data_IF_159308898513
#
_entry.id   IF_159308898513
#
_cell.length_a   1.000
_cell.length_b   1.000
_cell.length_c   1.000
_cell.angle_alpha   90.00
_cell.angle_beta   90.00
_cell.angle_gamma   90.00
#
_symmetry.space_group_name_H-M   'P 1'
#
loop_
_entity.id
_entity.type
_entity.pdbx_description
1 polymer ?
#
# COMPACT_ATOMS: atom_id res chain seq x y z
N UNK A 1 26.22 -7.28 -7.85
CA UNK A 1 24.59 -7.55 -8.89
C UNK A 1 24.33 -8.94 -9.39
N UNK A 2 24.20 -9.57 -8.16
CA UNK A 2 23.33 -11.21 -8.74
C UNK A 2 23.01 -11.37 -7.25
N UNK A 3 21.31 -10.95 -6.84
CA UNK A 3 20.71 -11.57 -5.73
C UNK A 3 19.41 -10.92 -5.62
N UNK A 4 18.74 -10.67 -6.33
CA UNK A 4 17.66 -10.22 -6.84
C UNK A 4 16.16 -11.20 -7.86
N UNK A 5 16.95 -11.97 -8.15
CA UNK A 5 16.91 -12.85 -9.17
C UNK A 5 15.96 -14.05 -8.73
N UNK A 6 16.51 -14.20 -7.21
CA UNK A 6 16.06 -16.20 -7.08
C UNK A 6 14.40 -15.88 -5.79
N UNK A 7 14.62 -14.70 -5.68
CA UNK A 7 13.21 -14.79 -5.16
C UNK A 7 11.36 -14.93 -6.01
N UNK A 8 11.82 -13.68 -6.67
CA UNK A 8 10.83 -14.12 -7.81
C UNK A 8 10.65 -15.49 -8.98
N UNK A 9 11.51 -16.32 -8.37
CA UNK A 9 11.47 -17.62 -9.02
C UNK A 9 10.67 -18.53 -7.92
N UNK A 10 10.98 -18.22 -7.12
CA UNK A 10 10.28 -19.01 -5.66
C UNK A 10 9.08 -19.08 -5.61
N UNK A 11 8.54 -17.72 -5.39
CA UNK A 11 6.98 -17.36 -5.74
C UNK A 11 6.27 -17.63 -6.84
N UNK A 12 6.87 -17.56 -8.15
CA UNK A 12 6.13 -18.29 -9.26
C UNK A 12 6.12 -19.96 -8.79
N UNK A 13 7.10 -20.93 -8.75
CA UNK A 13 6.85 -22.07 -8.67
C UNK A 13 5.97 -22.39 -7.46
N UNK A 14 5.42 -21.33 -5.96
CA UNK A 14 4.86 -21.74 -5.24
C UNK A 14 3.15 -21.92 -5.71
N UNK A 15 3.39 -20.68 -6.69
CA UNK A 15 2.02 -20.31 -7.66
C UNK A 15 1.56 -21.60 -8.55
N UNK A 16 2.27 -21.98 -8.95
CA UNK A 16 2.25 -23.30 -10.07
C UNK A 16 1.56 -24.58 -9.07
N UNK A 17 2.68 -24.69 -7.98
CA UNK A 17 1.96 -26.18 -7.54
C UNK A 17 0.50 -25.89 -7.01
N UNK A 18 0.29 -24.90 -7.02
CA UNK A 18 -1.08 -24.57 -6.17
C UNK A 18 -2.52 -24.72 -7.33
N UNK A 19 -2.32 -24.32 -8.86
CA UNK A 19 -2.84 -24.35 -9.45
C UNK A 19 -3.08 -25.79 -9.97
N UNK A 20 -1.64 -27.01 -10.10
CA UNK A 20 -1.61 -28.36 -10.54
C UNK A 20 -2.20 -29.40 -9.51
N UNK A 21 -3.15 -28.75 -7.89
CA UNK A 21 -3.79 -29.95 -7.44
C UNK A 21 -5.43 -29.55 -7.24
N UNK A 22 -5.84 -28.88 -9.00
CA UNK A 22 -7.46 -29.00 -8.63
C UNK A 22 -7.65 -29.52 -9.97
N UNK A 23 -7.11 -30.44 -10.54
CA UNK A 23 -7.54 -30.77 -11.98
C UNK A 23 -7.15 -32.85 -11.62
N UNK A 24 -6.73 -32.89 -10.68
CA UNK A 24 -6.88 -34.58 -10.71
C UNK A 24 -7.86 -34.90 -9.05
N UNK A 25 -8.99 -35.17 -9.28
CA UNK A 25 -9.97 -36.37 -8.96
C UNK A 25 -11.36 -36.43 -9.68
N UNK A 26 -11.75 -36.09 -10.95
CA UNK A 26 -12.57 -37.09 -11.37
C UNK A 26 -12.86 -38.44 -11.60
N UNK A 27 -13.99 -38.70 -11.38
CA UNK A 27 -14.14 -40.52 -11.62
C UNK A 27 -13.89 -41.49 -11.64
N UNK A 28 -14.84 -42.28 -11.95
CA UNK A 28 -15.08 -43.75 -10.81
C UNK A 28 -15.69 -44.11 -9.37
N UNK A 29 -15.86 -45.04 -9.43
CA UNK A 29 -17.30 -45.78 -10.11
C UNK A 29 -18.46 -45.91 -9.74
N UNK A 30 -19.61 -46.56 -10.87
CA UNK A 30 -20.45 -47.00 -11.06
C UNK A 30 -20.15 -48.87 -10.98
N UNK A 31 -21.25 -49.85 -10.47
CA UNK A 31 -21.22 -51.31 -10.69
C UNK A 31 -21.36 -51.68 -9.10
N UNK A 32 -22.98 -52.27 -8.95
CA UNK A 32 -23.20 -53.83 -9.23
C UNK A 32 -22.80 -54.66 -8.02
N UNK A 33 -23.89 -55.17 -7.39
CA UNK A 33 -24.78 -56.86 -7.50
C UNK A 33 -25.84 -56.91 -6.98
N UNK A 34 -26.47 -56.86 -7.54
CA UNK A 34 -27.18 -57.94 -8.11
C UNK A 34 -26.84 -58.89 -7.69
N UNK A 35 -27.86 -59.90 -7.32
CA UNK A 35 -28.04 -61.63 -6.80
C UNK A 35 -29.47 -61.71 -5.48
N UNK A 36 -30.20 -62.32 -5.60
CA UNK A 36 -30.85 -62.64 -6.74
C UNK A 36 -32.40 -63.27 -6.65
N UNK A 37 -33.28 -63.05 -7.82
CA UNK A 37 -34.73 -63.69 -7.58
C UNK A 37 -34.06 -65.33 -7.98
N UNK A 38 -34.70 -65.88 -7.57
CA UNK A 38 -34.73 -67.45 -8.43
C UNK A 38 -36.04 -67.90 -7.44
N UNK A 39 -37.33 -67.80 -8.73
CA UNK A 39 -38.29 -68.20 -8.42
C UNK A 39 -38.78 -69.86 -8.85
N UNK A 40 -38.80 -70.70 -8.57
CA UNK A 40 -39.34 -71.88 -9.00
C UNK A 40 -40.64 -72.92 -8.22
N UNK A 41 -41.84 -72.71 -8.66
CA UNK A 41 -42.09 -73.45 -9.67
C UNK A 41 -42.29 -74.82 -9.96
N UNK A 42 -43.61 -75.02 -9.79
CA UNK A 42 -43.88 -76.59 -10.25
C UNK A 42 -44.71 -77.49 -9.23
N UNK A 43 -46.29 -77.50 -9.36
CA UNK A 43 -47.10 -78.10 -10.29
C UNK A 43 -46.84 -79.72 -10.95
N UNK A 44 -48.02 -79.94 -10.02
CA UNK A 44 -48.97 -81.39 -9.94
C UNK A 44 -47.90 -82.62 -10.72
N UNK A 45 -48.56 -83.64 -11.17
CA UNK A 45 -50.37 -84.04 -11.06
C UNK A 45 -50.35 -85.57 -10.57
N UNK A 46 -51.18 -85.86 -9.54
CA UNK A 46 -51.90 -87.20 -9.65
C UNK A 46 -53.18 -87.05 -9.43
N UNK A 47 -54.39 -87.30 -10.55
CA UNK A 47 -54.19 -88.51 -10.88
C UNK A 47 -55.98 -89.53 -10.63
N UNK A 48 -56.83 -89.23 -10.71
CA UNK A 48 -57.96 -89.61 -11.31
C UNK A 48 -58.26 -91.42 -10.67
N UNK A 49 -59.69 -91.37 -9.56
CA UNK A 49 -60.17 -92.54 -9.60
C UNK A 49 -61.58 -91.94 -8.41
N UNK A 50 -62.86 -91.57 -9.59
CA UNK A 50 -63.74 -92.02 -8.72
C UNK A 50 -64.47 -93.57 -9.07
N UNK A 51 -65.41 -94.13 -8.48
CA UNK A 51 -65.48 -94.29 -6.93
C UNK A 51 -65.76 -96.13 -6.93
N UNK A 52 -65.37 -96.88 -5.67
CA UNK A 52 -67.19 -97.31 -5.50
C UNK A 52 -67.98 -96.71 -4.39
N UNK A 53 -69.02 -96.69 -4.17
CA UNK A 53 -69.92 -97.02 -3.25
C UNK A 53 -70.70 -98.70 -3.40
N UNK A 54 -70.48 -99.43 -1.90
CA UNK A 54 -70.80 -99.23 -0.87
C UNK A 54 -70.70 -99.87 0.12
N UNK A 55 -70.12 -99.77 1.21
CA UNK A 55 -69.99 -100.63 2.22
C UNK A 55 -70.13 -99.74 3.43
N UNK A 56 -71.25 -100.28 4.03
CA UNK A 56 -72.22 -99.68 5.64
C UNK A 56 -70.91 -100.17 6.74
N UNK A 57 -70.37 -98.92 7.96
CA UNK A 57 -69.58 -99.24 8.79
C UNK A 57 -70.37 -98.34 9.47
N UNK A 58 -70.17 -98.13 10.71
CA UNK A 58 -71.42 -98.28 11.49
C UNK A 58 -72.11 -97.37 12.17
N UNK A 59 -73.43 -97.29 12.67
CA UNK A 59 -73.45 -95.74 13.70
C UNK A 59 -72.51 -95.46 14.70
N UNK A 60 -71.68 -94.70 13.87
CA UNK A 60 -70.85 -93.89 15.20
C UNK A 60 -71.28 -93.06 16.18
N UNK A 61 -71.10 -93.49 17.60
CA UNK A 61 -72.17 -93.05 18.40
C UNK A 61 -72.13 -91.20 18.09
N UNK A 62 -72.93 -90.88 18.96
CA UNK A 62 -73.02 -89.11 18.81
C UNK A 62 -71.77 -89.02 19.93
N UNK A 63 -71.33 -89.77 21.04
CA UNK A 63 -70.47 -89.28 21.68
C UNK A 63 -68.98 -89.45 20.74
N UNK A 64 -68.45 -90.02 19.92
CA UNK A 64 -67.83 -90.01 19.15
C UNK A 64 -67.18 -88.92 18.79
N UNK A 65 -68.37 -87.93 17.82
CA UNK A 65 -68.32 -86.82 16.88
C UNK A 65 -67.85 -85.72 17.65
N UNK A 66 -68.50 -86.21 19.06
CA UNK A 66 -68.77 -84.62 20.15
C UNK A 66 -67.27 -84.63 20.57
N UNK A 67 -66.38 -85.52 20.77
CA UNK A 67 -65.09 -85.50 21.25
C UNK A 67 -64.63 -84.95 20.27
N UNK A 68 -64.10 -85.21 19.03
CA UNK A 68 -63.29 -84.92 17.59
C UNK A 68 -64.06 -83.45 17.18
N UNK A 69 -64.92 -82.99 17.51
CA UNK A 69 -65.80 -81.37 17.45
C UNK A 69 -65.21 -80.56 19.10
N UNK A 70 -64.93 -81.26 19.44
CA UNK A 70 -64.35 -80.41 21.22
C UNK A 70 -63.03 -80.48 21.28
N UNK A 71 -61.59 -81.33 20.79
CA UNK A 71 -60.21 -81.68 19.93
C UNK A 71 -60.57 -80.36 19.31
N UNK A 72 -61.02 -80.32 18.31
CA UNK A 72 -61.42 -79.00 17.10
C UNK A 72 -61.37 -78.03 17.68
N UNK A 73 -62.35 -77.54 18.87
CA UNK A 73 -62.57 -76.53 19.08
C UNK A 73 -61.21 -75.80 20.03
N UNK A 74 -60.94 -76.70 20.96
CA UNK A 74 -59.52 -76.33 21.68
C UNK A 74 -58.26 -76.19 20.99
N UNK A 75 -58.21 -77.16 19.62
CA UNK A 75 -56.90 -76.86 18.54
C UNK A 75 -57.04 -75.05 17.92
N UNK A 76 -58.92 -74.83 17.61
CA UNK A 76 -58.81 -73.25 17.10
C UNK A 76 -58.61 -72.17 18.35
N UNK A 77 -58.89 -72.89 19.56
CA UNK A 77 -58.41 -72.05 20.74
C UNK A 77 -57.14 -71.45 20.63
N UNK A 78 -56.06 -72.81 20.37
CA UNK A 78 -54.68 -72.71 21.05
C UNK A 78 -54.45 -71.89 19.56
N UNK A 79 -55.07 -72.00 18.27
CA UNK A 79 -54.04 -71.61 16.93
C UNK A 79 -54.47 -69.93 17.31
N UNK A 80 -55.43 -69.46 17.26
CA UNK A 80 -56.17 -68.12 17.87
C UNK A 80 -55.51 -67.57 18.56
N UNK A 81 -54.86 -68.54 19.85
CA UNK A 81 -53.79 -67.51 20.77
C UNK A 81 -52.82 -67.54 20.72
N UNK A 82 -52.18 -68.77 19.83
CA UNK A 82 -50.67 -68.31 18.81
C UNK A 82 -51.04 -67.47 18.06
N UNK A 83 -51.86 -67.41 17.33
CA UNK A 83 -51.97 -66.25 16.16
C UNK A 83 -52.23 -65.05 16.81
N UNK A 84 -52.60 -64.47 17.97
CA UNK A 84 -52.84 -63.48 18.77
C UNK A 84 -51.35 -62.83 19.36
N UNK A 85 -50.21 -64.21 20.08
CA UNK A 85 -49.18 -64.38 20.31
C UNK A 85 -48.26 -63.93 19.49
N UNK A 86 -48.00 -63.78 18.34
CA UNK A 86 -47.46 -63.70 17.20
C UNK A 86 -48.18 -62.42 16.77
N UNK A 87 -48.90 -62.09 16.67
CA UNK A 87 -49.04 -60.69 16.39
C UNK A 87 -48.77 -59.85 17.52
N UNK A 88 -49.07 -59.83 18.84
CA UNK A 88 -48.34 -58.71 19.82
C UNK A 88 -46.78 -59.04 19.72
N UNK A 89 -46.76 -60.15 19.69
CA UNK A 89 -44.71 -60.22 19.23
C UNK A 89 -44.37 -59.55 18.05
N UNK A 90 -44.91 -59.62 16.73
CA UNK A 90 -45.09 -58.87 15.89
C UNK A 90 -45.26 -57.23 15.63
N UNK A 91 -46.29 -56.67 16.58
CA UNK A 91 -46.04 -55.08 17.46
C UNK A 91 -45.03 -54.65 17.91
N UNK A 92 -45.00 -55.60 18.75
CA UNK A 92 -43.68 -55.11 19.98
C UNK A 92 -42.45 -54.97 19.23
N UNK A 93 -41.92 -55.85 18.35
CA UNK A 93 -40.86 -55.73 17.17
C UNK A 93 -41.06 -54.54 16.59
N UNK A 94 -42.44 -54.29 15.69
CA UNK A 94 -42.39 -52.81 14.75
C UNK A 94 -42.34 -51.89 16.17
N UNK A 95 -42.76 -51.61 16.90
CA UNK A 95 -42.59 -50.19 18.03
C UNK A 95 -41.16 -50.31 18.33
N UNK A 96 -40.64 -50.98 18.79
CA UNK A 96 -39.02 -51.31 19.17
C UNK A 96 -38.35 -50.70 17.89
N UNK A 97 -38.75 -51.27 17.15
CA UNK A 97 -38.04 -50.55 15.53
C UNK A 97 -38.27 -49.38 15.16
N UNK A 98 -38.92 -48.69 15.68
CA UNK A 98 -39.70 -47.72 15.12
C UNK A 98 -39.30 -46.84 16.40
N UNK A 99 -38.91 -47.37 17.96
CA UNK A 99 -38.54 -46.30 18.81
C UNK A 99 -36.54 -46.07 18.37
N UNK A 100 -36.38 -46.91 18.34
CA UNK A 100 -34.85 -47.08 17.66
C UNK A 100 -34.77 -46.50 16.07
N UNK A 101 -35.58 -46.16 15.44
CA UNK A 101 -35.41 -45.45 14.22
C UNK A 101 -35.50 -44.22 14.76
N UNK A 102 -36.88 -43.65 15.38
CA UNK A 102 -36.71 -42.21 15.80
C UNK A 102 -35.53 -42.11 16.88
N UNK A 103 -34.85 -42.92 17.71
CA UNK A 103 -33.55 -42.44 18.12
C UNK A 103 -32.10 -42.48 17.99
N UNK A 104 -32.37 -42.72 16.42
CA UNK A 104 -31.00 -42.87 15.57
C UNK A 104 -31.06 -41.46 15.02
N UNK A 105 -32.79 -41.07 14.50
CA UNK A 105 -32.55 -39.68 13.48
C UNK A 105 -32.80 -38.60 14.82
N UNK A 106 -32.95 -38.25 15.69
CA UNK A 106 -32.64 -37.64 17.09
C UNK A 106 -31.37 -37.56 17.33
N UNK A 107 -30.67 -38.79 16.92
CA UNK A 107 -29.05 -38.58 17.82
C UNK A 107 -27.88 -38.01 16.22
N UNK A 108 -29.15 -38.14 15.19
CA UNK A 108 -28.22 -37.69 13.67
C UNK A 108 -28.28 -35.85 13.82
N UNK A 109 -29.31 -35.54 13.65
CA UNK A 109 -29.95 -34.64 14.18
C UNK A 109 -29.11 -33.42 15.01
N UNK A 110 -29.42 -33.96 17.12
CA UNK A 110 -28.14 -33.30 17.42
C UNK A 110 -26.80 -33.19 16.80
N UNK A 111 -26.04 -34.38 16.71
CA UNK A 111 -25.31 -34.31 15.83
C UNK A 111 -24.50 -33.15 14.47
N UNK A 112 -25.43 -33.07 13.81
CA UNK A 112 -25.73 -32.03 13.19
C UNK A 112 -25.49 -30.66 13.47
N UNK A 113 -26.78 -30.77 14.31
CA UNK A 113 -26.42 -29.34 14.95
C UNK A 113 -25.34 -28.87 15.50
N UNK A 114 -24.93 -29.77 16.38
CA UNK A 114 -23.73 -29.31 16.79
C UNK A 114 -22.54 -29.41 16.01
N UNK A 115 -22.57 -30.06 14.61
CA UNK A 115 -21.46 -30.27 13.85
C UNK A 115 -21.42 -28.34 12.80
N UNK A 116 -22.65 -28.41 12.69
CA UNK A 116 -23.36 -26.68 12.16
C UNK A 116 -22.97 -25.55 13.27
N UNK A 117 -22.99 -25.55 14.48
CA UNK A 117 -22.84 -24.79 15.41
C UNK A 117 -21.16 -24.04 15.34
N UNK A 118 -20.30 -25.46 15.57
CA UNK A 118 -19.15 -25.63 15.53
C UNK A 118 -18.43 -25.08 14.22
N UNK A 119 -18.98 -25.82 13.29
CA UNK A 119 -18.65 -24.76 11.97
C UNK A 119 -18.72 -23.40 11.71
N UNK A 120 -20.10 -23.21 11.98
CA UNK A 120 -20.58 -21.56 12.29
C UNK A 120 -19.16 -20.64 13.50
N UNK A 121 -19.01 -21.04 14.31
CA UNK A 121 -18.32 -20.55 15.32
C UNK A 121 -16.92 -20.54 14.88
N UNK A 122 -16.39 -21.77 14.35
CA UNK A 122 -14.70 -21.22 13.46
C UNK A 122 -14.69 -20.78 12.17
N UNK A 123 -15.64 -20.39 11.66
CA UNK A 123 -15.96 -19.64 10.20
C UNK A 123 -15.91 -18.08 11.02
N UNK A 124 -16.84 -17.83 12.45
CA UNK A 124 -16.78 -16.19 12.64
C UNK A 124 -15.19 -16.13 13.55
N UNK A 125 -14.88 -17.09 13.86
CA UNK A 125 -13.16 -16.86 14.64
C UNK A 125 -12.00 -16.43 13.48
N UNK A 126 -12.57 -17.40 12.71
CA UNK A 126 -11.78 -16.79 11.56
C UNK A 126 -11.35 -15.67 10.77
N UNK A 127 -12.88 -14.99 10.61
CA UNK A 127 -13.22 -13.84 10.11
C UNK A 127 -12.62 -12.68 11.11
N UNK A 128 -12.80 -12.90 12.75
CA UNK A 128 -12.27 -12.10 13.66
C UNK A 128 -10.81 -11.64 13.21
N UNK A 129 -10.53 -13.13 13.54
CA UNK A 129 -8.83 -12.92 13.11
C UNK A 129 -8.50 -12.04 11.68
N UNK A 130 -9.18 -12.50 11.02
CA UNK A 130 -8.97 -12.22 9.58
C UNK A 130 -9.09 -10.37 9.62
N UNK A 131 -10.35 -9.93 10.17
CA UNK A 131 -10.81 -8.29 10.81
C UNK A 131 -9.28 -7.85 11.58
N UNK A 132 -8.83 -8.25 13.02
CA UNK A 132 -7.65 -8.15 13.39
C UNK A 132 -6.42 -7.90 12.59
N UNK A 133 -5.54 -8.69 12.05
CA UNK A 133 -4.79 -8.42 10.86
C UNK A 133 -5.01 -7.66 9.70
N UNK A 134 -6.22 -7.24 9.46
CA UNK A 134 -6.50 -6.05 8.67
C UNK A 134 -6.34 -5.02 9.43
N UNK A 135 -6.46 -5.02 10.16
CA UNK A 135 -6.69 -3.66 11.49
C UNK A 135 -5.04 -3.56 11.30
N UNK A 136 -4.59 -4.53 11.99
CA UNK A 136 -3.20 -4.44 12.34
C UNK A 136 -2.37 -3.97 11.66
N UNK A 137 -1.91 -3.89 9.84
CA UNK A 137 -1.67 -3.87 8.66
C UNK A 137 -2.14 -2.48 8.35
N UNK A 138 -3.46 -2.08 8.78
CA UNK A 138 -3.46 -0.96 8.61
C UNK A 138 -3.06 0.07 9.70
N UNK A 139 -3.18 -0.09 10.81
CA UNK A 139 -2.30 0.63 11.76
C UNK A 139 -1.47 1.18 11.29
N UNK A 140 -0.30 -0.10 10.83
CA UNK A 140 1.19 -0.03 10.89
C UNK A 140 1.41 0.33 9.77
N UNK A 141 0.64 0.71 8.70
CA UNK A 141 1.05 0.98 7.56
C UNK A 141 0.97 2.89 7.80
N UNK A 142 -0.30 3.10 8.73
CA UNK A 142 -0.22 4.50 9.11
C UNK A 142 0.73 5.21 9.74
N UNK A 143 0.87 4.51 10.63
CA UNK A 143 2.37 4.80 11.45
C UNK A 143 3.68 4.58 10.41
N UNK A 144 3.69 3.52 9.77
CA UNK A 144 5.20 3.91 8.80
C UNK A 144 5.32 5.40 7.91
N UNK A 145 3.86 5.65 7.47
CA UNK A 145 3.73 6.86 6.98
C UNK A 145 3.92 8.06 7.58
N UNK A 146 3.18 7.65 8.89
CA UNK A 146 3.66 9.22 9.48
C UNK A 146 4.84 9.07 9.66
N UNK A 147 5.72 8.31 10.40
CA UNK A 147 7.30 8.13 10.34
C UNK A 147 7.82 8.75 8.80
N UNK A 148 7.53 8.16 8.03
CA UNK A 148 8.42 9.05 6.61
C UNK A 148 7.92 10.11 6.38
N UNK A 149 6.71 10.72 7.26
CA UNK A 149 6.16 11.87 6.47
C UNK A 149 7.38 12.87 7.56
N UNK A 150 7.41 12.61 9.03
CA UNK A 150 8.33 13.11 10.52
C UNK A 150 9.43 13.28 9.76
N UNK A 151 10.54 12.34 9.39
CA UNK A 151 11.56 12.21 9.15
C UNK A 151 11.99 13.03 7.93
N UNK A 152 11.05 13.01 6.86
CA UNK A 152 10.72 14.07 5.60
C UNK A 152 10.84 15.30 5.99
N UNK A 153 10.06 15.79 7.41
CA UNK A 153 9.98 17.48 7.92
C UNK A 153 10.97 17.67 8.55
N UNK A 154 11.95 16.67 9.22
CA UNK A 154 13.20 16.95 9.81
C UNK A 154 13.94 17.49 9.05
N UNK A 155 14.06 16.45 8.07
CA UNK A 155 15.43 16.54 6.82
C UNK A 155 15.14 17.95 6.50
N UNK A 156 13.78 18.44 6.07
CA UNK A 156 13.92 19.33 5.36
C UNK A 156 13.78 20.89 6.05
N UNK A 157 14.09 20.72 7.69
CA UNK A 157 13.80 21.15 8.30
C UNK A 157 15.56 21.52 8.95
N UNK A 158 15.91 20.95 8.52
CA UNK A 158 17.41 20.86 8.92
C UNK A 158 18.03 21.72 7.47
N UNK A 159 17.76 21.42 6.63
CA UNK A 159 18.24 22.00 5.13
C UNK A 159 18.38 23.36 4.66
N UNK A 160 16.54 23.58 5.26
CA UNK A 160 16.25 25.49 5.26
C UNK A 160 16.80 25.80 6.54
N UNK A 161 17.56 25.39 7.96
CA UNK A 161 18.34 26.12 8.64
C UNK A 161 19.39 26.21 7.92
N UNK A 162 20.12 24.99 7.54
CA UNK A 162 21.88 25.07 6.74
C UNK A 162 21.64 26.30 5.66
N UNK A 163 20.26 26.50 4.79
CA UNK A 163 20.01 27.28 3.64
C UNK A 163 20.36 28.87 4.36
N UNK A 164 19.37 28.74 5.07
CA UNK A 164 19.60 30.35 5.71
C UNK A 164 20.96 30.90 6.54
N UNK A 165 21.74 29.82 7.35
CA UNK A 165 22.75 29.88 7.74
C UNK A 165 23.95 30.58 6.42
N UNK A 166 23.86 29.65 5.72
CA UNK A 166 24.62 29.92 4.71
C UNK A 166 24.53 31.29 3.91
N UNK A 167 23.21 31.76 3.97
CA UNK A 167 22.67 33.04 2.91
C UNK A 167 23.69 34.27 3.90
N UNK A 168 23.40 34.53 5.57
CA UNK A 168 24.11 34.51 6.06
C UNK A 168 25.47 35.18 6.14
N UNK A 169 26.10 33.99 5.87
CA UNK A 169 27.33 33.70 5.52
C UNK A 169 27.95 34.50 4.23
N UNK A 170 26.91 34.27 2.93
CA UNK A 170 26.99 34.74 1.51
C UNK A 170 27.25 36.33 2.05
N UNK A 171 26.26 37.03 2.29
CA UNK A 171 26.50 38.36 2.81
C UNK A 171 27.58 39.15 3.30
N UNK A 172 27.95 38.55 4.27
CA UNK A 172 29.72 38.49 5.42
C UNK A 172 30.49 38.12 4.68
N UNK A 173 30.49 37.32 3.57
CA UNK A 173 31.28 36.79 2.62
C UNK A 173 31.69 38.03 1.76
N UNK A 174 30.67 38.42 1.19
CA UNK A 174 30.68 39.93 0.22
C UNK A 174 31.22 40.83 0.41
N UNK A 175 30.99 41.57 2.08
CA UNK A 175 31.13 42.32 2.33
C UNK A 175 32.66 42.53 2.76
N UNK A 176 33.42 41.41 3.32
CA UNK A 176 34.88 41.24 3.77
C UNK A 176 35.92 41.00 2.20
N UNK A 177 34.85 40.34 1.28
CA UNK A 177 35.59 40.55 0.16
C UNK A 177 35.76 41.65 -1.47
N UNK A 178 34.87 42.75 -0.64
CA UNK A 178 34.43 43.86 -1.39
C UNK A 178 35.99 44.97 -0.31
N UNK A 179 36.02 45.08 1.05
CA UNK A 179 37.03 45.76 1.67
C UNK A 179 38.31 44.93 0.98
N UNK A 180 38.58 44.04 1.27
CA UNK A 180 40.18 43.36 0.55
C UNK A 180 40.04 44.00 -0.99
N UNK A 181 39.19 44.09 -1.67
CA UNK A 181 39.24 44.04 -3.01
C UNK A 181 39.75 45.87 -3.14
N UNK A 182 38.81 46.49 -2.29
CA UNK A 182 39.36 47.72 -1.97
C UNK A 182 40.56 48.77 -1.35
N UNK A 183 41.13 47.74 -0.74
CA UNK A 183 42.41 47.77 0.19
C UNK A 183 43.63 47.37 -0.91
N UNK A 184 43.57 46.36 -1.78
CA UNK A 184 44.49 46.39 -2.97
C UNK A 184 44.37 46.91 -4.48
N UNK A 185 43.08 48.33 -4.05
CA UNK A 185 43.06 49.09 -5.39
C UNK A 185 44.27 50.30 -5.84
N UNK A 186 45.00 50.77 -4.64
CA UNK A 186 45.97 51.56 -4.97
C UNK A 186 47.72 50.81 -5.59
N UNK A 187 47.55 49.50 -4.79
CA UNK A 187 48.72 48.85 -6.01
C UNK A 187 48.55 48.31 -7.28
N UNK A 188 47.27 47.95 -7.02
CA UNK A 188 46.61 47.50 -8.72
C UNK A 188 46.56 48.95 -9.63
N UNK A 189 46.59 49.93 -9.33
CA UNK A 189 46.91 51.38 -10.12
C UNK A 189 48.06 51.41 -10.21
N UNK A 190 49.21 51.68 -9.45
CA UNK A 190 50.43 51.69 -9.66
C UNK A 190 51.13 50.61 -10.66
N UNK A 191 51.15 49.23 -10.21
CA UNK A 191 51.51 48.50 -11.29
C UNK A 191 50.61 48.97 -12.76
N UNK A 192 49.50 49.33 -12.44
CA UNK A 192 49.09 49.22 -13.73
C UNK A 192 49.68 51.04 -14.43
N UNK A 193 49.59 52.00 -13.85
CA UNK A 193 50.69 52.69 -14.17
C UNK A 193 51.92 53.06 -15.13
N UNK A 194 52.52 52.20 -14.24
CA UNK A 194 54.17 51.50 -14.49
C UNK A 194 53.67 50.81 -16.08
N UNK A 195 53.06 49.59 -16.42
CA UNK A 195 53.09 49.39 -17.20
C UNK A 195 52.31 49.72 -18.37
N UNK A 196 51.60 50.54 -18.48
CA UNK A 196 50.18 51.24 -19.39
C UNK A 196 50.49 52.63 -19.48
N UNK A 197 50.84 53.35 -18.75
CA UNK A 197 51.33 54.40 -18.52
C UNK A 197 50.48 55.59 -17.47
N UNK A 198 50.51 56.36 -17.20
CA UNK A 198 49.61 57.23 -15.82
C UNK A 198 48.32 57.18 -16.53
N UNK A 199 47.66 57.65 -17.42
CA UNK A 199 46.38 58.10 -17.89
C UNK A 199 45.27 56.68 -17.93
N UNK A 200 46.09 55.74 -18.62
CA UNK A 200 45.53 54.49 -18.94
C UNK A 200 45.50 53.52 -17.98
N UNK A 201 46.71 53.29 -16.72
CA UNK A 201 46.44 53.15 -15.87
C UNK A 201 45.32 53.18 -14.71
N UNK A 202 44.92 54.17 -14.45
CA UNK A 202 44.19 55.28 -13.38
C UNK A 202 42.74 55.04 -13.99
N UNK A 203 42.93 55.10 -15.17
CA UNK A 203 41.33 54.69 -16.18
C UNK A 203 40.55 53.53 -15.93
N UNK A 204 41.62 52.45 -16.33
CA UNK A 204 41.28 51.16 -16.20
C UNK A 204 41.25 50.68 -14.96
N UNK A 205 41.86 51.39 -13.71
CA UNK A 205 41.14 50.72 -12.34
C UNK A 205 40.10 51.78 -12.17
N UNK A 206 39.58 52.92 -12.23
CA UNK A 206 38.58 53.37 -12.28
C UNK A 206 37.57 52.81 -12.84
N UNK A 207 37.92 52.54 -14.02
CA UNK A 207 36.86 51.68 -14.64
C UNK A 207 36.16 50.27 -13.87
N UNK A 208 37.22 49.81 -13.55
CA UNK A 208 36.82 48.31 -13.34
C UNK A 208 36.15 48.14 -11.87
N UNK A 209 37.04 48.98 -11.04
CA UNK A 209 36.29 49.53 -9.26
C UNK A 209 35.35 49.43 -9.78
N UNK A 210 34.35 50.94 -10.53
CA UNK A 210 33.35 51.22 -10.58
C UNK A 210 32.45 49.93 -10.77
N UNK A 211 32.60 49.18 -11.86
CA UNK A 211 32.43 47.71 -12.26
C UNK A 211 31.69 47.24 -11.53
N UNK A 212 32.91 46.36 -10.59
CA UNK A 212 33.12 45.56 -9.59
C UNK A 212 32.11 45.86 -8.39
N UNK A 213 31.83 47.50 -7.97
CA UNK A 213 31.14 48.02 -6.71
C UNK A 213 29.60 47.96 -7.57
N UNK A 214 28.99 48.31 -8.56
CA UNK A 214 27.99 47.96 -9.44
C UNK A 214 27.63 46.46 -9.61
N UNK A 215 28.51 45.58 -9.55
CA UNK A 215 28.02 44.29 -10.03
C UNK A 215 27.68 44.00 -7.92
N UNK A 216 28.53 43.92 -7.00
CA UNK A 216 28.60 43.94 -5.76
C UNK A 216 26.73 44.63 -5.24
N UNK A 217 26.86 45.91 -5.67
CA UNK A 217 25.84 46.20 -5.07
C UNK A 217 24.29 45.51 -5.98
N UNK A 218 24.47 45.11 -7.58
CA UNK A 218 23.23 44.09 -7.82
C UNK A 218 23.09 43.34 -7.03
N UNK A 219 24.36 42.14 -6.91
CA UNK A 219 24.25 41.20 -5.84
C UNK A 219 23.68 41.49 -4.64
N UNK A 220 23.74 42.32 -3.66
CA UNK A 220 23.38 43.02 -2.58
C UNK A 220 21.98 42.48 -2.34
N UNK A 221 21.30 43.84 -3.68
CA UNK A 221 19.84 43.90 -3.80
C UNK A 221 19.11 42.47 -3.78
N UNK A 222 19.70 41.66 -4.96
CA UNK A 222 19.12 40.41 -5.14
C UNK A 222 19.07 39.82 -3.72
N UNK A 223 20.03 39.82 -2.79
CA UNK A 223 19.83 39.07 -1.53
C UNK A 223 19.19 39.75 -0.81
N UNK A 224 19.01 41.10 -0.59
CA UNK A 224 17.75 42.20 0.37
C UNK A 224 16.83 41.28 -0.02
N UNK A 225 16.35 41.40 -1.66
CA UNK A 225 14.75 40.74 -2.20
C UNK A 225 14.80 39.43 -1.58
N UNK A 226 15.57 38.66 -1.58
CA UNK A 226 15.60 36.74 -0.81
C UNK A 226 15.23 37.28 -0.20
N UNK A 227 15.43 38.11 1.09
CA UNK A 227 15.32 38.27 2.88
C UNK A 227 14.31 38.28 3.01
N UNK A 228 14.00 39.50 2.16
CA UNK A 228 11.98 39.91 2.32
C UNK A 228 11.27 38.47 1.63
N UNK A 229 11.62 37.98 0.77
CA UNK A 229 10.93 36.42 0.03
C UNK A 229 10.78 35.33 1.46
N UNK A 230 11.95 35.34 2.04
CA UNK A 230 12.02 34.62 3.18
C UNK A 230 11.26 34.88 4.00
N UNK A 231 11.55 36.14 4.28
CA UNK A 231 9.99 36.60 5.93
C UNK A 231 9.29 36.72 5.35
N UNK A 232 8.65 36.55 4.56
CA UNK A 232 6.68 36.46 3.53
C UNK A 232 6.56 34.94 3.89
N UNK A 233 7.63 34.07 3.15
CA UNK A 233 7.71 32.92 3.56
C UNK A 233 7.47 32.21 5.09
N UNK A 234 8.18 32.50 5.74
CA UNK A 234 8.13 32.24 7.23
C UNK A 234 6.89 33.02 7.78
N UNK A 235 5.97 33.74 7.18
CA UNK A 235 5.44 34.54 8.05
C UNK A 235 4.07 33.53 7.74
N UNK A 236 4.39 33.28 6.35
CA UNK A 236 3.14 32.49 5.48
C UNK A 236 2.57 30.83 6.17
N UNK A 237 4.39 30.14 6.61
CA UNK A 237 4.99 29.02 7.47
C UNK A 237 3.48 29.28 8.64
N UNK A 238 3.93 30.59 9.35
CA UNK A 238 3.49 30.47 11.16
C UNK A 238 1.84 30.52 11.16
N UNK A 239 1.50 30.81 9.71
CA UNK A 239 0.01 31.04 9.40
C UNK A 239 -0.47 29.63 9.24
N UNK A 240 -0.11 28.60 9.10
CA UNK A 240 0.34 26.88 8.47
C UNK A 240 -0.47 27.22 7.05
N UNK A 241 0.00 27.80 6.53
CA UNK A 241 0.43 27.50 4.86
C UNK A 241 1.58 26.77 4.46
N UNK A 242 1.23 25.88 3.37
CA UNK A 242 2.00 24.92 2.94
C UNK A 242 3.12 25.65 1.98
N UNK A 243 4.51 26.03 2.36
CA UNK A 243 5.63 26.51 1.60
C UNK A 243 6.30 26.10 1.03
N UNK A 244 6.38 24.64 0.79
CA UNK A 244 7.67 23.88 0.18
C UNK A 244 7.73 24.15 -1.45
N UNK A 245 6.65 24.72 -2.05
CA UNK A 245 7.40 24.92 -3.09
C UNK A 245 7.97 26.52 -3.31
N UNK A 246 7.27 27.61 -2.24
CA UNK A 246 8.17 28.43 -2.64
C UNK A 246 9.61 28.61 -1.67
N UNK A 247 9.66 27.97 -0.68
CA UNK A 247 10.84 27.54 -0.13
C UNK A 247 11.91 26.69 -0.71
N UNK A 248 11.56 25.92 -1.97
CA UNK A 248 12.55 24.96 -2.27
C UNK A 248 12.67 25.84 -3.77
N UNK A 249 11.96 26.66 -4.66
CA UNK A 249 12.46 28.07 -5.44
C UNK A 249 13.61 29.02 -4.74
N UNK A 250 13.08 29.57 -3.38
CA UNK A 250 13.83 30.56 -2.51
C UNK A 250 15.59 29.57 -2.34
N UNK A 251 15.59 28.26 -2.42
CA UNK A 251 17.03 27.75 -2.33
C UNK A 251 17.53 27.32 -3.42
N UNK A 252 16.82 27.55 -4.70
CA UNK A 252 17.31 27.26 -5.70
C UNK A 252 17.82 29.18 -6.28
N UNK A 253 16.89 30.13 -6.27
CA UNK A 253 17.43 31.53 -6.11
C UNK A 253 18.62 31.72 -5.63
N UNK A 254 18.63 31.51 -4.03
CA UNK A 254 19.85 31.92 -3.45
C UNK A 254 21.33 31.11 -3.82
N UNK A 255 20.98 29.77 -4.70
CA UNK A 255 21.96 29.56 -5.30
C UNK A 255 22.68 29.93 -6.15
N UNK A 256 21.49 30.29 -7.10
CA UNK A 256 22.54 31.64 -8.01
C UNK A 256 22.75 32.59 -7.66
N UNK A 257 22.40 32.94 -6.37
CA UNK A 257 22.98 34.41 -6.18
C UNK A 257 24.30 34.20 -5.58
N UNK A 258 24.42 32.61 -5.11
CA UNK A 258 26.02 32.28 -4.67
C UNK A 258 26.91 32.03 -5.69
N UNK A 259 26.48 31.46 -6.72
CA UNK A 259 26.90 31.38 -8.20
C UNK A 259 27.29 32.65 -8.46
N UNK A 260 26.59 33.69 -8.77
CA UNK A 260 27.21 35.21 -8.95
C UNK A 260 28.41 35.51 -8.00
N UNK A 261 28.26 35.44 -6.83
CA UNK A 261 29.46 35.60 -5.83
C UNK A 261 30.77 35.21 -6.22
N UNK A 262 30.66 34.17 -6.43
CA UNK A 262 31.47 33.44 -6.95
C UNK A 262 32.47 33.48 -8.48
N UNK A 263 31.35 33.81 -9.53
CA UNK A 263 32.04 34.06 -10.66
C UNK A 263 32.40 35.97 -10.62
N UNK A 264 31.88 36.67 -9.51
CA UNK A 264 32.61 38.02 -9.10
C UNK A 264 33.84 38.16 -8.89
N UNK A 265 34.11 36.62 -7.78
CA UNK A 265 35.50 36.56 -7.02
C UNK A 265 36.28 36.07 -8.11
N UNK A 266 35.95 35.43 -8.90
CA UNK A 266 36.73 34.89 -10.15
C UNK A 266 37.31 36.18 -11.11
N UNK A 267 36.20 36.85 -11.25
CA UNK A 267 36.65 38.60 -11.98
C UNK A 267 37.85 39.16 -11.17
N UNK A 268 37.30 39.57 -10.07
CA UNK A 268 38.73 39.87 -8.98
C UNK A 268 39.85 39.46 -9.34
N UNK A 269 39.88 38.14 -8.89
CA UNK A 269 41.14 37.59 -9.18
C UNK A 269 41.64 37.77 -10.68
N UNK A 270 41.21 37.21 -11.66
CA UNK A 270 41.72 37.43 -13.22
C UNK A 270 42.52 38.96 -13.48
N UNK A 271 41.11 39.88 -13.12
CA UNK A 271 41.83 41.24 -13.08
C UNK A 271 43.23 41.47 -12.12
N UNK A 272 43.39 40.88 -10.98
CA UNK A 272 44.50 40.96 -10.15
C UNK A 272 45.68 40.64 -10.74
N UNK A 273 45.41 39.24 -11.57
CA UNK A 273 46.28 38.40 -12.37
C UNK A 273 46.76 39.60 -13.91
N UNK A 274 45.82 40.12 -13.92
CA UNK A 274 45.96 41.56 -15.39
C UNK A 274 47.56 42.24 -15.21
N UNK A 275 47.47 42.56 -13.79
CA UNK A 275 48.63 43.94 -13.30
C UNK A 275 49.98 42.91 -13.23
N UNK A 276 50.35 41.10 -13.48
CA UNK A 276 51.14 41.09 -13.36
C UNK A 276 51.32 39.98 -14.66
N UNK A 277 50.54 40.20 -15.67
CA UNK A 277 50.85 39.55 -17.18
C UNK A 277 51.86 40.25 -18.03
N UNK A 278 52.21 39.21 -18.66
CA UNK A 278 53.40 40.00 -19.79
C UNK A 278 52.34 39.62 -21.26
N UNK A 279 51.25 39.61 -21.54
CA UNK A 279 50.35 39.62 -22.63
C UNK A 279 49.27 40.06 -22.12
N UNK A 280 49.22 41.56 -22.37
CA UNK A 280 47.85 42.34 -21.41
C UNK A 280 46.77 41.95 -22.29
N UNK A 281 46.96 41.86 -23.68
CA UNK A 281 45.65 41.45 -24.58
C UNK A 281 44.90 40.28 -24.36
N UNK A 282 45.44 39.35 -23.76
CA UNK A 282 44.97 37.72 -23.37
C UNK A 282 44.09 38.20 -22.24
N UNK A 283 45.41 38.94 -21.33
CA UNK A 283 44.47 39.10 -19.92
C UNK A 283 43.21 40.12 -19.99
N UNK A 284 43.18 40.95 -20.83
CA UNK A 284 42.05 41.78 -20.73
C UNK A 284 40.79 41.25 -21.56
N UNK A 285 41.19 40.26 -22.49
CA UNK A 285 39.79 39.29 -22.69
C UNK A 285 39.41 38.35 -21.91
N UNK A 286 40.33 37.72 -20.92
CA UNK A 286 40.18 36.98 -19.78
C UNK A 286 39.13 37.75 -18.93
N UNK A 287 39.50 38.79 -18.57
CA UNK A 287 38.91 40.00 -17.38
C UNK A 287 37.28 39.81 -18.02
N UNK A 288 37.42 40.23 -19.54
CA UNK A 288 35.73 40.56 -20.12
C UNK A 288 35.01 39.71 -19.69
N UNK A 289 35.85 38.54 -20.26
CA UNK A 289 34.67 37.44 -20.17
C UNK A 289 34.44 36.86 -18.70
N UNK A 290 35.02 36.81 -17.96
CA UNK A 290 34.70 36.85 -16.42
C UNK A 290 33.84 37.43 -16.47
N UNK A 291 33.88 39.38 -16.45
CA UNK A 291 32.94 40.23 -16.66
C UNK A 291 31.50 39.52 -16.89
N UNK A 292 31.42 39.01 -18.41
CA UNK A 292 30.46 38.44 -19.34
C UNK A 292 29.97 37.61 -18.42
N UNK A 293 30.12 36.55 -17.77
CA UNK A 293 29.88 35.34 -17.02
C UNK A 293 29.27 35.89 -15.66
N UNK A 294 29.89 36.94 -14.65
CA UNK A 294 28.95 37.56 -13.95
C UNK A 294 27.78 38.02 -14.04
N UNK A 295 27.60 38.94 -15.24
CA UNK A 295 26.17 39.26 -15.90
C UNK A 295 25.54 38.57 -15.57
N UNK A 296 25.78 37.10 -16.81
CA UNK A 296 24.71 36.53 -16.67
C UNK A 296 24.53 35.43 -15.26
N UNK A 297 25.86 34.90 -14.69
CA UNK A 297 24.95 34.83 -13.73
C UNK A 297 24.05 35.40 -12.72
N UNK A 298 24.20 37.09 -12.32
CA UNK A 298 23.13 38.08 -12.03
C UNK A 298 21.81 38.08 -13.04
N UNK A 299 21.46 37.40 -14.02
CA UNK A 299 20.43 37.45 -14.52
C UNK A 299 19.87 35.80 -14.53
N UNK A 300 20.31 34.95 -13.91
CA UNK A 300 20.10 34.28 -13.77
C UNK A 300 19.15 33.85 -12.48
N UNK A 301 19.98 34.62 -11.40
CA UNK A 301 19.09 35.08 -10.28
C UNK A 301 18.36 35.51 -9.61
N UNK A 302 18.74 36.82 -10.42
CA UNK A 302 17.60 37.65 -11.25
C UNK A 302 16.05 36.46 -11.83
N UNK A 303 15.92 35.92 -12.35
CA UNK A 303 14.95 35.19 -12.96
C UNK A 303 14.51 34.37 -12.32
N UNK A 304 15.51 33.60 -11.56
CA UNK A 304 15.01 32.38 -10.01
C UNK A 304 14.37 33.36 -9.24
N UNK A 305 14.86 34.35 -8.19
CA UNK A 305 13.75 35.50 -8.08
C UNK A 305 12.47 35.75 -8.16
N UNK A 306 12.46 35.77 -8.84
CA UNK A 306 10.98 36.19 -9.99
C UNK A 306 10.49 34.98 -10.24
N UNK A 307 10.80 33.63 -10.26
CA UNK A 307 9.91 32.49 -10.14
C UNK A 307 9.49 32.39 -8.87
N UNK A 308 9.82 32.86 -7.78
CA UNK A 308 9.99 32.81 -6.29
C UNK A 308 8.74 33.62 -5.84
N UNK A 309 8.32 34.48 -7.30
CA UNK A 309 7.28 35.74 -6.60
C UNK A 309 5.76 35.41 -6.17
N UNK A 310 5.71 35.17 -7.58
CA UNK A 310 4.02 33.83 -7.66
C UNK A 310 4.16 33.02 -6.45
N UNK A 311 4.47 32.15 -6.14
CA UNK A 311 4.84 31.03 -5.73
C UNK A 311 4.71 31.48 -4.09
N UNK A 312 4.97 33.09 -3.27
CA UNK A 312 5.22 34.02 -2.41
C UNK A 312 3.61 34.09 -2.33
N UNK A 313 3.10 34.46 -3.45
CA UNK A 313 2.27 35.38 -3.54
C UNK A 313 0.84 34.76 -3.35
N UNK A 314 0.87 33.41 -4.04
CA UNK A 314 -0.29 32.60 -3.71
C UNK A 314 -0.56 32.07 -2.42
N UNK A 315 0.90 32.09 -1.37
CA UNK A 315 0.62 32.06 -0.04
C UNK A 315 -0.32 33.09 0.45
N UNK A 316 0.00 34.00 0.50
CA UNK A 316 -0.93 35.18 0.96
C UNK A 316 -2.54 34.88 0.84
N UNK A 317 -3.42 34.95 1.89
CA UNK A 317 -4.63 35.40 1.65
C UNK A 317 -5.29 35.96 1.33
N UNK A 318 -5.71 35.76 0.46
CA UNK A 318 -6.86 36.78 0.06
C UNK A 318 -7.41 38.18 0.61
N UNK A 319 -7.64 39.36 0.41
CA UNK A 319 -7.99 40.16 0.68
C UNK A 319 -9.47 40.14 1.55
N UNK A 320 -9.86 39.71 2.62
CA UNK A 320 -11.31 39.75 2.87
C UNK A 320 -11.72 41.29 2.39
N UNK A 321 -12.98 40.73 1.35
CA UNK A 321 -13.40 41.97 1.23
C UNK A 321 -14.59 42.12 2.15
N UNK A 322 -14.27 43.27 3.06
CA UNK A 322 -15.40 43.16 4.65
C UNK A 322 -16.36 43.78 3.51
N UNK A 323 -17.78 42.91 3.35
CA UNK A 323 -18.84 43.70 2.76
C UNK A 323 -19.35 44.00 4.06
N UNK A 324 -19.31 45.46 4.20
CA UNK A 324 -19.75 46.65 4.68
C UNK A 324 -21.57 46.38 4.58
N UNK A 325 -22.05 45.67 5.31
CA UNK A 325 -23.18 45.37 4.95
C UNK A 325 -23.97 46.61 5.63
N UNK A 326 -24.49 47.77 5.21
CA UNK A 326 -25.54 49.00 5.45
C UNK A 326 -26.46 48.61 6.19
N UNK A 327 -26.58 48.95 7.71
CA UNK A 327 -27.84 49.01 8.38
C UNK A 327 -27.96 50.72 8.61
#
# INVERSE_FOLDING_TARGET
MISTTNEHTAIRLAALALLMSALFFAQAAYAHTDTGTVPTGGSAPTGSGMPPSPGQKPPVRPALREKADAVRQEMREHVDTAKQNMQDKRTEVKDTMQMKREDIKTNIQEKRETVKTNMQEKRDEIKDTMQMKREDIKTHMQEKRADIKDTMMEKREELQNAFKARRGEVKAVLMQKREAFKEGAQERRDALKEKLGERKGENIEQFFSAMVEKLEDAIGRLNDLATKLDGIIDRAAASGADTAAAQASLDTATGKIAEAVTALDTAKTQYASMTVSSDPKAAFEAVRASVQDVSAKIRAARQALMDVIPLVRALRPAPTTTSTATN
#
